data_IF_506123176810
#
_entry.id   IF_506123176810
#
_cell.length_a   1.000
_cell.length_b   1.000
_cell.length_c   1.000
_cell.angle_alpha   90.00
_cell.angle_beta   90.00
_cell.angle_gamma   90.00
#
_symmetry.space_group_name_H-M   'P 1'
#
loop_
_entity.id
_entity.type
_entity.pdbx_description
1 polymer ?
#
# COMPACT_ATOMS: atom_id res chain seq x y z
N UNK A 1 -9.30 12.92 17.11
CA UNK A 1 -8.46 13.41 16.37
C UNK A 1 -9.45 14.45 15.04
N UNK A 2 -9.57 15.27 14.85
CA UNK A 2 -10.52 15.72 14.53
C UNK A 2 -10.11 16.44 12.63
N UNK A 3 -8.78 16.20 12.55
CA UNK A 3 -8.41 16.79 11.07
C UNK A 3 -9.10 15.42 10.60
N UNK A 4 -9.38 15.70 9.13
CA UNK A 4 -9.81 14.67 7.75
C UNK A 4 -9.18 15.30 6.85
N UNK A 5 -9.27 14.44 5.78
CA UNK A 5 -8.81 14.79 4.68
C UNK A 5 -9.50 13.64 3.38
N UNK A 6 -9.51 14.33 1.78
CA UNK A 6 -10.11 13.50 0.71
C UNK A 6 -8.96 14.04 -0.14
N UNK A 7 -8.96 12.83 -1.34
CA UNK A 7 -7.84 12.83 -1.80
C UNK A 7 -8.16 13.88 -3.15
N UNK A 8 -7.73 14.59 -3.55
CA UNK A 8 -8.21 15.39 -4.71
C UNK A 8 -7.97 14.54 -6.43
N UNK A 9 -8.37 15.50 -7.15
CA UNK A 9 -8.08 14.74 -8.83
C UNK A 9 -6.51 14.79 -8.95
N UNK A 10 -5.82 15.85 -8.60
CA UNK A 10 -4.41 16.04 -8.79
C UNK A 10 -3.63 14.99 -7.76
N UNK A 11 -3.93 14.21 -6.92
CA UNK A 11 -3.44 13.69 -5.74
C UNK A 11 -2.94 14.31 -4.11
N UNK A 12 -3.64 15.47 -4.35
CA UNK A 12 -3.28 15.93 -3.45
C UNK A 12 -4.20 16.33 -2.04
N UNK A 13 -3.77 15.89 -1.06
CA UNK A 13 -4.59 15.85 0.12
C UNK A 13 -5.49 16.87 0.20
N UNK A 14 -6.97 17.54 0.20
CA UNK A 14 -7.69 18.73 0.78
C UNK A 14 -7.87 18.25 2.40
N UNK A 15 -7.53 19.21 3.48
CA UNK A 15 -7.94 18.95 4.54
C UNK A 15 -9.39 19.57 5.05
N UNK A 16 -9.75 18.99 6.29
CA UNK A 16 -11.41 19.41 6.12
C UNK A 16 -11.30 18.91 7.83
N UNK A 17 -12.34 19.44 8.25
CA UNK A 17 -13.35 19.32 9.50
C UNK A 17 -14.48 18.26 9.57
N UNK A 18 -14.74 18.22 8.68
CA UNK A 18 -16.31 17.89 7.97
C UNK A 18 -16.28 16.40 7.60
N UNK A 19 -16.84 15.54 8.21
CA UNK A 19 -16.98 14.07 8.17
C UNK A 19 -17.45 13.64 7.14
N UNK A 20 -18.66 14.44 6.21
CA UNK A 20 -18.67 13.84 4.91
C UNK A 20 -18.56 14.93 3.87
N UNK A 21 -18.21 14.95 2.38
CA UNK A 21 -17.91 15.72 1.83
C UNK A 21 -18.70 15.57 0.28
N UNK A 22 -19.51 16.02 0.06
CA UNK A 22 -20.40 15.97 -1.67
C UNK A 22 -20.67 14.03 -1.49
N UNK A 23 -21.00 13.50 -0.42
CA UNK A 23 -21.48 12.05 -0.79
C UNK A 23 -20.28 10.92 0.04
N UNK A 24 -19.35 11.60 -0.09
CA UNK A 24 -17.76 10.56 -0.04
C UNK A 24 -17.45 10.94 1.52
N UNK A 25 -17.19 9.73 2.52
CA UNK A 25 -16.23 10.02 3.58
C UNK A 25 -14.85 10.29 4.15
N UNK A 26 -15.09 10.89 4.28
CA UNK A 26 -13.65 11.62 4.73
C UNK A 26 -12.90 10.90 5.59
N UNK A 27 -11.16 10.78 5.11
CA UNK A 27 -10.59 10.16 6.08
C UNK A 27 -9.22 10.50 6.74
N UNK A 28 -9.17 9.78 8.50
CA UNK A 28 -8.51 10.67 9.46
C UNK A 28 -7.27 10.51 8.65
N UNK A 29 -6.95 12.53 8.89
CA UNK A 29 -5.26 13.13 8.48
C UNK A 29 -4.50 12.34 8.96
N UNK A 30 -4.55 11.48 10.61
CA UNK A 30 -3.86 11.26 11.59
C UNK A 30 -3.23 9.65 11.18
N UNK A 31 -2.18 9.05 11.37
CA UNK A 31 -1.97 7.62 10.88
C UNK A 31 -2.56 6.77 12.45
N UNK A 32 -2.67 5.87 12.15
CA UNK A 32 -3.00 4.67 13.48
C UNK A 32 -1.74 4.67 14.29
N UNK A 33 -2.46 4.91 15.36
CA UNK A 33 -1.45 4.90 16.81
C UNK A 33 -0.69 3.33 16.86
N UNK A 34 0.83 3.89 16.94
CA UNK A 34 1.82 2.73 17.21
C UNK A 34 1.60 2.28 18.33
N UNK A 35 1.19 1.02 18.93
CA UNK A 35 0.93 0.01 20.15
C UNK A 35 2.19 -1.15 20.30
N UNK A 36 2.79 -1.12 21.11
CA UNK A 36 4.45 -2.14 21.16
C UNK A 36 3.50 -3.56 21.11
N UNK A 37 2.54 -3.27 21.71
CA UNK A 37 1.67 -4.78 22.41
C UNK A 37 0.44 -5.56 21.42
N UNK A 38 0.79 -4.62 20.30
CA UNK A 38 -0.38 -4.89 19.28
C UNK A 38 -0.51 -6.06 18.67
N UNK A 39 -1.67 -6.67 19.31
CA UNK A 39 -2.01 -8.27 19.29
C UNK A 39 -2.68 -8.81 17.98
N UNK A 40 -3.14 -7.19 16.72
CA UNK A 40 -3.17 -8.04 15.33
C UNK A 40 -1.98 -7.77 14.92
N UNK A 41 -1.04 -7.91 15.05
CA UNK A 41 0.21 -7.73 14.04
C UNK A 41 0.11 -8.64 13.01
N UNK A 42 0.02 -10.23 14.10
CA UNK A 42 -0.04 -11.14 12.77
C UNK A 42 -0.81 -11.06 11.50
N UNK A 43 -2.12 -10.65 11.97
CA UNK A 43 -3.38 -10.45 10.97
C UNK A 43 -2.99 -10.11 10.12
N UNK A 44 -2.79 -8.49 10.41
CA UNK A 44 -1.86 -7.06 9.65
C UNK A 44 -1.10 -7.81 8.69
N UNK A 45 -0.30 -8.31 8.86
CA UNK A 45 1.12 -8.83 7.77
C UNK A 45 0.09 -9.98 6.99
N UNK A 46 -0.30 -10.94 7.03
CA UNK A 46 -1.22 -11.93 6.81
C UNK A 46 -2.47 -11.47 5.42
N UNK A 47 -3.07 -10.33 6.25
CA UNK A 47 -3.86 -9.24 4.90
C UNK A 47 -2.92 -8.84 3.70
N UNK A 48 -1.72 -8.12 4.47
CA UNK A 48 -0.74 -7.45 3.40
C UNK A 48 -0.25 -9.01 2.24
N UNK A 49 0.01 -9.54 2.73
CA UNK A 49 0.80 -10.77 2.01
C UNK A 49 -0.38 -11.62 0.97
N UNK A 50 -1.61 -11.34 1.25
CA UNK A 50 -2.92 -12.34 0.46
C UNK A 50 -2.70 -11.25 -0.25
N UNK A 51 -2.94 -10.03 -0.88
CA UNK A 51 -3.26 -8.86 -1.40
C UNK A 51 -1.86 -8.10 -1.94
N UNK A 52 -0.32 -8.74 -1.80
CA UNK A 52 0.82 -8.18 -2.46
C UNK A 52 0.65 -6.68 -2.13
N UNK A 53 0.47 -6.39 -1.08
CA UNK A 53 0.56 -5.42 -0.58
C UNK A 53 2.08 -4.93 0.37
N UNK A 54 2.41 -6.22 0.74
CA UNK A 54 3.91 -5.58 1.37
C UNK A 54 5.18 -5.20 0.61
N UNK A 55 5.30 -4.11 1.40
CA UNK A 55 6.43 -3.27 0.48
C UNK A 55 7.57 -4.03 -0.16
N UNK A 56 7.78 -5.18 1.25
CA UNK A 56 9.35 -5.98 -0.28
C UNK A 56 8.89 -6.93 -1.55
N UNK A 57 7.77 -7.32 -1.20
CA UNK A 57 6.97 -8.26 -2.33
C UNK A 57 6.79 -7.31 -3.74
N UNK A 58 7.04 -5.69 -3.98
CA UNK A 58 6.90 -5.08 -4.70
C UNK A 58 8.17 -4.82 -5.93
N UNK A 59 7.86 -4.75 -7.01
CA UNK A 59 8.82 -4.85 -7.78
C UNK A 59 10.04 -3.98 -7.99
N UNK A 60 9.48 -2.81 -7.52
CA UNK A 60 10.33 -1.34 -7.30
C UNK A 60 11.11 -1.49 -5.90
N UNK A 61 10.91 -1.98 -5.11
CA UNK A 61 11.92 -2.47 -3.87
C UNK A 61 12.85 -4.14 -4.10
N UNK A 62 12.30 -4.48 -4.70
CA UNK A 62 12.92 -5.73 -5.39
C UNK A 62 14.26 -5.69 -6.01
N UNK A 63 13.91 -4.71 -7.04
CA UNK A 63 15.12 -4.18 -7.29
C UNK A 63 16.35 -3.27 -6.65
N UNK A 64 15.80 -2.76 -5.86
CA UNK A 64 16.45 -1.96 -4.97
C UNK A 64 18.02 -2.93 -4.39
N UNK A 65 17.12 -4.16 -3.98
CA UNK A 65 18.36 -5.09 -2.80
C UNK A 65 19.18 -5.90 -3.57
N UNK A 66 18.78 -5.94 -4.83
CA UNK A 66 19.39 -7.03 -5.74
C UNK A 66 20.79 -6.35 -6.19
N UNK A 67 21.06 -5.22 -5.77
CA UNK A 67 22.55 -3.98 -5.86
C UNK A 67 23.20 -4.35 -5.26
N UNK A 68 23.08 -5.00 -4.11
CA UNK A 68 24.15 -4.86 -2.54
C UNK A 68 24.63 -6.17 -2.88
N UNK A 69 24.65 -7.02 -3.29
CA UNK A 69 25.37 -8.47 -3.12
C UNK A 69 24.88 -9.53 -4.48
N UNK A 70 26.25 -9.62 -5.06
CA UNK A 70 26.02 -10.92 -5.92
C UNK A 70 27.09 -10.13 -7.45
N UNK A 71 27.70 -9.61 -7.96
CA UNK A 71 28.35 -10.14 -9.42
C UNK A 71 27.67 -11.41 -9.69
N UNK A 72 27.37 -11.42 -11.04
CA UNK A 72 27.37 -12.64 -12.08
C UNK A 72 26.30 -13.60 -11.95
N UNK A 73 24.73 -13.00 -12.06
CA UNK A 73 23.57 -13.98 -12.59
C UNK A 73 22.30 -13.18 -13.37
N UNK A 74 22.93 -13.56 -14.54
CA UNK A 74 21.99 -12.98 -15.89
C UNK A 74 20.73 -12.92 -15.75
N UNK A 75 20.27 -12.27 -16.07
CA UNK A 75 18.79 -11.58 -16.36
C UNK A 75 17.71 -12.30 -16.89
N UNK A 76 16.73 -13.05 -16.27
CA UNK A 76 15.43 -12.94 -15.69
C UNK A 76 14.78 -12.25 -15.45
N UNK A 77 13.81 -11.46 -16.68
CA UNK A 77 12.75 -11.16 -16.57
C UNK A 77 11.80 -12.03 -15.21
N UNK A 78 10.97 -10.81 -14.59
CA UNK A 78 10.02 -11.03 -13.67
C UNK A 78 9.10 -10.80 -15.23
N UNK A 79 8.37 -11.77 -15.71
CA UNK A 79 7.07 -11.79 -16.45
C UNK A 79 5.86 -10.90 -15.72
N UNK A 80 5.54 -10.19 -15.95
CA UNK A 80 4.09 -9.91 -15.51
C UNK A 80 3.19 -10.75 -15.76
N UNK A 81 2.56 -11.56 -15.67
CA UNK A 81 1.26 -12.47 -16.11
C UNK A 81 0.20 -11.73 -15.78
N UNK A 82 -0.43 -10.90 -16.42
CA UNK A 82 -1.17 -10.19 -16.14
C UNK A 82 -2.62 -11.31 -17.72
N UNK A 83 -3.34 -11.77 -16.89
CA UNK A 83 -5.05 -11.58 -17.82
C UNK A 83 -6.13 -12.14 -16.40
N UNK A 84 -6.85 -10.27 -16.86
CA UNK A 84 -8.01 -10.23 -16.11
C UNK A 84 -8.61 -11.24 -17.49
N UNK A 85 -9.38 -12.25 -17.10
CA UNK A 85 -10.76 -12.62 -17.90
C UNK A 85 -12.02 -12.82 -17.45
N UNK A 86 -12.84 -12.08 -17.25
CA UNK A 86 -13.40 -11.85 -17.49
C UNK A 86 -14.93 -13.05 -17.78
N UNK A 87 -16.08 -13.56 -17.35
CA UNK A 87 -16.80 -14.52 -17.93
C UNK A 87 -17.07 -16.07 -17.49
N UNK A 88 -18.38 -15.90 -17.42
CA UNK A 88 -18.56 -17.72 -16.85
C UNK A 88 -19.55 -17.93 -15.77
#
# INVERSE_FOLDING_TARGET
MHLMYTVDAAGKRAYTLQKVISGEVTKSAHPARFSPDDKYSRHRVTLKKRYGLLLIQQSEFCSFLKFGVAGLWEERGCERGGEMRERG
#
